data_IF_091585845787
#
_entry.id   IF_091585845787
#
_cell.length_a   1.000
_cell.length_b   1.000
_cell.length_c   1.000
_cell.angle_alpha   90.00
_cell.angle_beta   90.00
_cell.angle_gamma   90.00
#
_symmetry.space_group_name_H-M   'P 1'
#
loop_
_entity.id
_entity.type
_entity.pdbx_description
1 polymer ?
#
# COMPACT_ATOMS: atom_id res chain seq x y z
N UNK A 1 -9.56 18.63 -16.22
CA UNK A 1 -7.99 19.39 -15.64
C UNK A 1 -6.64 17.99 -16.22
N UNK A 2 -5.85 18.55 -16.55
CA UNK A 2 -4.71 17.62 -17.14
C UNK A 2 -3.72 18.09 -15.90
N UNK A 3 -3.50 16.84 -14.58
CA UNK A 3 -2.42 17.03 -14.17
C UNK A 3 -0.83 16.22 -14.61
N UNK A 4 -0.73 17.36 -15.36
CA UNK A 4 0.38 16.44 -15.93
C UNK A 4 2.07 16.70 -14.87
N UNK A 5 2.80 15.46 -15.53
CA UNK A 5 3.64 15.05 -14.41
C UNK A 5 5.07 14.65 -15.23
N UNK A 6 5.91 15.56 -15.57
CA UNK A 6 7.10 15.00 -16.13
C UNK A 6 8.43 14.21 -15.50
N UNK A 7 8.72 12.68 -16.17
CA UNK A 7 9.44 11.74 -15.56
C UNK A 7 10.94 12.17 -16.04
N UNK A 8 12.01 12.14 -15.99
CA UNK A 8 13.47 12.68 -16.07
C UNK A 8 14.26 11.58 -15.56
N UNK A 9 14.37 10.58 -16.11
CA UNK A 9 15.87 9.60 -15.66
C UNK A 9 17.16 9.63 -16.50
N UNK A 10 17.77 8.77 -15.89
CA UNK A 10 18.99 8.71 -17.19
C UNK A 10 19.27 8.10 -18.08
N UNK A 11 18.51 6.71 -17.94
CA UNK A 11 18.28 5.78 -18.97
C UNK A 11 17.14 6.24 -19.85
N UNK A 12 17.44 5.47 -21.14
CA UNK A 12 16.50 5.99 -22.64
C UNK A 12 14.58 5.73 -22.37
N UNK A 13 14.96 4.51 -21.82
CA UNK A 13 13.23 3.74 -21.36
C UNK A 13 13.09 4.12 -19.85
N UNK A 14 11.98 4.18 -19.57
CA UNK A 14 12.04 4.11 -18.05
C UNK A 14 10.60 3.06 -17.82
N UNK A 15 10.59 2.86 -15.94
CA UNK A 15 10.09 1.52 -15.37
C UNK A 15 8.46 1.83 -16.22
N UNK A 16 8.17 1.02 -16.58
CA UNK A 16 6.68 1.15 -17.22
C UNK A 16 5.34 0.92 -16.28
N UNK A 17 5.99 0.23 -15.00
CA UNK A 17 5.06 0.07 -13.91
C UNK A 17 4.79 1.51 -13.16
N UNK A 18 6.04 1.92 -13.12
CA UNK A 18 5.42 3.24 -12.30
C UNK A 18 4.99 4.12 -13.44
N UNK A 19 5.67 4.22 -14.23
CA UNK A 19 4.18 4.83 -15.56
C UNK A 19 3.01 4.72 -15.33
N UNK A 20 2.73 3.78 -15.72
CA UNK A 20 1.19 2.68 -15.53
C UNK A 20 0.68 3.36 -14.13
N UNK A 21 1.13 2.93 -13.03
CA UNK A 21 0.94 3.50 -12.02
C UNK A 21 0.45 4.93 -11.74
N UNK A 22 1.55 5.75 -12.40
CA UNK A 22 0.64 7.27 -12.32
C UNK A 22 -0.37 7.55 -13.05
N UNK A 23 -0.57 7.01 -14.55
CA UNK A 23 -1.68 7.27 -15.45
C UNK A 23 -2.78 6.35 -15.04
N UNK A 24 -2.80 5.27 -14.12
CA UNK A 24 -3.84 4.67 -12.94
C UNK A 24 -4.40 5.69 -12.22
N UNK A 25 -3.62 6.71 -11.53
CA UNK A 25 -3.62 7.59 -10.25
C UNK A 25 -4.03 9.11 -10.78
N UNK A 26 -4.49 9.23 -12.43
CA UNK A 26 -4.89 10.22 -13.39
C UNK A 26 -4.01 11.12 -13.58
N UNK A 27 -2.51 10.91 -13.78
CA UNK A 27 -1.72 11.84 -14.25
C UNK A 27 -1.52 11.55 -15.31
N UNK A 28 -1.05 12.54 -15.81
CA UNK A 28 -0.50 12.54 -17.79
C UNK A 28 0.71 12.43 -17.54
N UNK A 29 1.82 11.45 -18.11
CA UNK A 29 2.89 11.46 -17.80
C UNK A 29 3.73 11.39 -18.93
N UNK A 30 4.93 12.79 -19.00
CA UNK A 30 5.88 12.71 -20.07
C UNK A 30 7.03 12.44 -19.47
N UNK A 31 7.71 11.18 -20.22
CA UNK A 31 9.03 10.82 -19.73
C UNK A 31 10.26 11.78 -21.25
N UNK A 32 11.16 12.22 -20.51
CA UNK A 32 12.65 12.76 -21.12
C UNK A 32 13.64 11.78 -20.61
N UNK A 33 14.39 11.14 -21.35
CA UNK A 33 15.38 11.02 -20.70
C UNK A 33 16.95 11.92 -21.08
N UNK A 34 18.03 11.59 -19.65
CA UNK A 34 19.41 12.44 -19.69
C UNK A 34 20.43 11.54 -20.63
N UNK A 35 20.25 12.24 -21.37
CA UNK A 35 21.28 10.92 -22.70
C UNK A 35 22.71 11.83 -22.55
N UNK A 36 23.24 12.31 -21.73
CA UNK A 36 24.41 13.13 -21.28
C UNK A 36 24.72 14.13 -21.98
N UNK A 37 23.98 14.78 -22.56
CA UNK A 37 24.14 16.33 -23.24
C UNK A 37 23.50 17.12 -21.61
N UNK A 38 24.32 17.72 -20.99
CA UNK A 38 23.52 18.76 -20.10
C UNK A 38 23.03 19.89 -20.29
N UNK A 39 23.81 20.65 -21.60
CA UNK A 39 23.06 21.68 -22.33
C UNK A 39 21.55 21.26 -22.60
N UNK A 40 21.21 20.86 -23.52
CA UNK A 40 20.34 20.39 -24.18
C UNK A 40 19.24 19.60 -23.10
N UNK A 41 19.54 19.18 -22.08
CA UNK A 41 18.77 18.68 -21.15
C UNK A 41 18.47 19.92 -19.97
N UNK A 42 19.02 20.51 -19.62
CA UNK A 42 19.53 21.92 -19.02
C UNK A 42 17.85 22.71 -19.95
N UNK A 43 17.90 23.25 -21.33
CA UNK A 43 17.30 23.67 -22.22
C UNK A 43 15.85 23.00 -22.31
N UNK A 44 15.84 21.51 -22.56
CA UNK A 44 13.74 21.09 -21.89
C UNK A 44 13.89 21.48 -20.45
N UNK A 45 14.74 21.42 -19.35
CA UNK A 45 13.90 21.41 -18.31
C UNK A 45 13.57 22.90 -18.45
N UNK A 46 14.10 23.69 -18.53
CA UNK A 46 13.86 25.32 -18.46
C UNK A 46 12.30 25.27 -19.29
N UNK A 47 12.01 24.34 -20.36
CA UNK A 47 11.14 24.84 -21.03
C UNK A 47 9.66 23.80 -21.24
N UNK A 48 9.62 22.99 -20.09
CA UNK A 48 8.78 21.99 -19.51
C UNK A 48 7.50 23.29 -19.24
N UNK A 49 7.62 23.64 -18.91
CA UNK A 49 6.29 24.98 -18.47
C UNK A 49 5.95 25.64 -19.85
N UNK A 50 6.12 25.75 -20.88
CA UNK A 50 6.55 26.86 -21.89
C UNK A 50 4.90 26.52 -22.13
N UNK A 51 4.47 25.25 -22.66
CA UNK A 51 3.10 24.58 -23.02
C UNK A 51 1.68 24.83 -22.16
N UNK A 52 2.40 24.91 -20.91
CA UNK A 52 1.32 25.53 -19.89
C UNK A 52 0.07 26.71 -19.82
N UNK A 53 -0.83 26.75 -19.77
CA UNK A 53 -1.97 28.12 -19.89
C UNK A 53 -1.63 28.58 -18.53
N UNK A 54 -1.89 29.62 -18.41
CA UNK A 54 -1.55 30.56 -17.40
C UNK A 54 -2.62 30.01 -16.14
N UNK A 55 -2.42 30.04 -14.82
CA UNK A 55 -2.56 29.19 -13.52
C UNK A 55 -2.56 27.69 -13.57
N UNK A 56 -1.97 26.81 -14.57
CA UNK A 56 -1.89 25.23 -14.18
C UNK A 56 -0.94 25.27 -13.79
N UNK A 57 -0.77 23.99 -13.17
CA UNK A 57 0.33 23.35 -12.29
C UNK A 57 1.11 22.59 -13.48
N UNK A 58 1.95 21.87 -12.83
CA UNK A 58 3.38 20.44 -13.44
C UNK A 58 3.83 20.24 -12.72
N UNK A 59 4.47 18.74 -12.26
CA UNK A 59 5.07 18.40 -11.37
C UNK A 59 6.26 17.68 -12.14
N UNK A 60 7.07 17.33 -11.61
CA UNK A 60 8.41 16.95 -11.94
C UNK A 60 9.01 16.03 -11.07
N UNK A 61 8.98 14.61 -11.44
CA UNK A 61 9.54 12.84 -10.74
C UNK A 61 10.92 12.92 -11.18
N UNK A 62 11.96 13.28 -11.09
CA UNK A 62 13.38 12.86 -11.87
C UNK A 62 14.18 11.92 -10.77
N UNK A 63 14.78 10.64 -11.18
CA UNK A 63 16.05 10.12 -10.95
C UNK A 63 17.16 10.64 -11.44
N UNK A 64 18.24 9.51 -10.69
CA UNK A 64 19.22 9.63 -10.55
C UNK A 64 20.46 10.81 -11.33
N UNK A 65 21.13 11.35 -11.71
CA UNK A 65 22.03 12.65 -12.48
C UNK A 65 20.70 13.18 -13.22
N UNK A 66 20.01 12.79 -13.68
CA UNK A 66 18.72 14.02 -14.55
C UNK A 66 18.29 14.62 -13.20
N UNK A 67 18.04 13.75 -12.09
CA UNK A 67 17.72 14.77 -10.47
C UNK A 67 18.43 15.76 -10.31
N UNK A 68 19.66 15.57 -9.95
CA UNK A 68 20.82 16.67 -9.91
C UNK A 68 21.02 17.99 -10.92
N UNK A 69 20.94 17.14 -12.61
CA UNK A 69 20.19 18.33 -13.30
C UNK A 69 19.02 19.49 -13.16
N UNK A 70 18.37 18.63 -13.13
CA UNK A 70 17.07 19.40 -12.37
C UNK A 70 17.05 20.23 -11.67
N UNK A 71 17.56 19.70 -10.52
CA UNK A 71 17.45 20.53 -8.82
C UNK A 71 18.40 21.59 -9.45
N UNK A 72 19.57 21.49 -10.10
CA UNK A 72 20.71 22.45 -10.24
C UNK A 72 19.75 23.45 -11.28
N UNK A 73 18.74 23.26 -12.26
CA UNK A 73 18.14 24.36 -13.27
C UNK A 73 17.23 24.96 -12.26
N UNK A 74 16.35 24.10 -11.30
CA UNK A 74 15.01 24.95 -10.75
C UNK A 74 15.71 25.36 -9.74
N UNK A 75 17.11 25.86 -8.97
CA UNK A 75 18.20 26.22 -8.35
C UNK A 75 18.09 27.79 -8.66
N UNK A 76 18.80 27.90 -10.09
CA UNK A 76 19.64 28.80 -10.62
C UNK A 76 18.81 29.90 -11.25
N UNK A 77 17.39 28.82 -12.00
CA UNK A 77 16.65 29.81 -12.48
C UNK A 77 15.20 30.24 -12.02
N UNK A 78 15.17 31.22 -11.48
CA UNK A 78 13.79 31.85 -11.25
C UNK A 78 12.99 31.39 -11.81
N UNK A 79 12.69 30.02 -11.93
CA UNK A 79 11.57 29.68 -12.44
C UNK A 79 10.22 30.24 -12.37
N UNK A 80 9.93 31.16 -13.41
CA UNK A 80 8.91 32.38 -13.44
C UNK A 80 7.63 31.75 -12.97
N UNK A 81 7.50 32.41 -11.51
CA UNK A 81 6.22 32.47 -10.45
C UNK A 81 6.20 31.15 -9.76
N UNK A 82 6.93 30.85 -9.08
CA UNK A 82 7.45 29.44 -8.77
C UNK A 82 7.27 29.37 -7.05
N UNK A 83 6.63 29.05 -6.16
CA UNK A 83 6.66 28.72 -4.86
C UNK A 83 6.95 26.97 -5.00
N UNK A 84 8.07 26.99 -5.32
CA UNK A 84 8.55 25.44 -5.30
C UNK A 84 8.53 24.45 -4.42
N UNK A 85 7.96 23.75 -3.92
CA UNK A 85 8.31 22.78 -3.32
C UNK A 85 9.46 21.45 -3.33
N UNK A 86 9.99 20.84 -2.26
CA UNK A 86 10.68 19.72 -3.28
C UNK A 86 10.64 18.51 -2.08
N UNK A 87 10.26 17.31 -2.42
CA UNK A 87 10.70 16.57 -2.07
C UNK A 87 11.87 15.33 -2.13
N UNK A 88 12.52 14.71 -1.53
CA UNK A 88 13.43 13.96 -1.71
C UNK A 88 13.88 12.76 -1.38
N UNK A 89 14.17 11.72 -1.58
CA UNK A 89 13.94 10.21 -1.16
C UNK A 89 15.44 10.33 -1.73
N UNK A 90 15.98 9.10 -0.52
CA UNK A 90 17.45 9.06 -0.84
C UNK A 90 17.65 7.75 -0.09
N UNK A 91 18.56 6.76 -1.16
CA UNK A 91 19.24 5.64 -0.78
C UNK A 91 20.11 5.28 0.46
N UNK A 92 19.96 4.84 1.00
CA UNK A 92 20.89 4.82 2.45
C UNK A 92 22.58 4.97 2.55
N UNK A 93 22.98 5.04 1.49
CA UNK A 93 24.31 4.99 1.18
C UNK A 93 24.22 6.39 0.11
N UNK A 94 23.81 7.23 -0.03
CA UNK A 94 23.78 9.02 -0.60
C UNK A 94 23.76 9.68 1.08
N UNK A 95 24.89 10.49 1.03
CA UNK A 95 25.58 11.27 2.10
C UNK A 95 25.40 12.82 2.01
N UNK A 96 24.11 12.95 1.08
CA UNK A 96 23.65 14.49 1.33
C UNK A 96 22.21 14.51 1.87
N UNK A 97 22.06 15.47 2.20
CA UNK A 97 20.78 15.91 2.49
C UNK A 97 20.60 17.69 1.98
N UNK A 98 19.16 17.69 1.64
CA UNK A 98 18.84 19.41 1.28
C UNK A 98 18.34 19.86 2.37
N UNK A 99 19.42 20.63 3.15
CA UNK A 99 18.96 21.60 4.29
C UNK A 99 17.67 22.39 4.50
N UNK A 100 17.14 22.61 3.80
CA UNK A 100 16.32 23.08 3.08
C UNK A 100 14.78 22.29 2.56
N UNK A 101 14.38 21.43 2.20
CA UNK A 101 13.55 20.17 1.43
C UNK A 101 13.02 19.00 2.48
N UNK A 102 12.12 19.16 2.25
CA UNK A 102 11.55 17.56 2.62
C UNK A 102 12.38 16.18 2.57
N UNK A 103 12.96 15.41 3.19
CA UNK A 103 13.99 14.37 2.51
C UNK A 103 13.56 13.19 3.42
N UNK A 104 13.63 12.19 2.86
CA UNK A 104 13.17 10.73 3.63
C UNK A 104 14.74 9.86 3.13
N UNK A 105 15.05 9.25 4.11
CA UNK A 105 16.45 8.47 3.83
C UNK A 105 15.75 7.42 3.81
N UNK A 106 16.34 6.17 2.79
CA UNK A 106 15.38 4.53 2.85
C UNK A 106 16.71 3.77 3.99
N UNK A 107 16.39 3.20 4.64
CA UNK A 107 17.66 2.22 5.49
C UNK A 107 17.74 1.03 4.52
N UNK A 108 19.35 0.32 4.43
CA UNK A 108 19.22 -1.07 3.32
C UNK A 108 19.08 -0.53 1.94
N UNK A 109 19.14 0.38 1.26
CA UNK A 109 18.91 0.88 0.21
C UNK A 109 19.97 1.42 -0.75
N UNK A 110 19.91 0.66 -2.26
CA UNK A 110 20.46 1.66 -3.11
C UNK A 110 19.55 2.38 -4.11
N UNK A 111 20.54 3.37 -5.21
CA UNK A 111 20.23 4.23 -5.51
C UNK A 111 19.27 2.95 -6.75
N UNK A 112 18.40 3.73 -7.88
CA UNK A 112 17.46 2.42 -8.27
C UNK A 112 16.54 1.89 -7.45
N UNK A 113 16.32 2.17 -5.89
CA UNK A 113 15.19 1.15 -5.30
C UNK A 113 13.89 1.34 -5.26
N UNK A 114 13.14 2.38 -6.41
CA UNK A 114 12.65 2.53 -6.36
C UNK A 114 11.54 2.41 -7.77
N UNK A 115 12.61 1.54 -8.74
CA UNK A 115 12.06 1.22 -9.96
C UNK A 115 11.83 -0.52 -10.03
N UNK A 116 11.15 -0.72 -10.36
CA UNK A 116 10.80 -2.31 -10.47
C UNK A 116 11.85 -2.82 -10.81
N UNK A 117 12.17 -2.55 -12.44
CA UNK A 117 12.86 -3.52 -13.21
C UNK A 117 14.57 -3.26 -13.17
N UNK A 118 14.39 -3.07 -12.05
CA UNK A 118 16.13 -2.78 -11.72
C UNK A 118 16.45 -3.89 -10.60
N UNK A 119 18.09 -4.18 -10.83
CA UNK A 119 17.88 -5.47 -9.17
C UNK A 119 18.27 -4.80 -8.10
N UNK A 120 18.61 -3.18 -8.06
CA UNK A 120 18.09 -2.86 -6.82
C UNK A 120 16.94 -2.70 -6.45
N UNK A 121 15.66 -2.66 -7.25
CA UNK A 121 14.57 -2.82 -6.56
C UNK A 121 14.46 -2.87 -5.29
N UNK A 122 13.39 -2.63 -4.24
CA UNK A 122 13.29 -2.63 -2.98
C UNK A 122 12.01 -2.95 -2.79
N UNK A 123 10.95 -3.38 -2.66
CA UNK A 123 9.58 -3.14 -2.61
C UNK A 123 9.03 -2.53 -1.38
N UNK A 124 9.52 -2.81 -0.49
CA UNK A 124 9.37 -1.93 0.90
C UNK A 124 9.36 -0.43 0.76
N UNK A 125 10.77 -0.23 0.46
CA UNK A 125 11.34 1.37 0.01
C UNK A 125 10.41 1.95 -0.86
N UNK A 126 10.15 1.56 -2.31
CA UNK A 126 9.69 1.71 -3.31
C UNK A 126 8.39 2.08 -2.75
N UNK A 127 7.42 1.13 -2.19
CA UNK A 127 6.12 1.57 -1.36
C UNK A 127 6.02 2.28 -0.48
N UNK A 128 7.06 2.88 0.22
CA UNK A 128 7.18 4.09 1.05
C UNK A 128 7.42 5.54 0.21
N UNK A 129 8.31 5.50 -0.27
CA UNK A 129 8.29 6.56 -1.44
C UNK A 129 7.82 6.70 -2.39
N UNK A 130 6.51 5.98 -3.13
CA UNK A 130 5.71 6.07 -3.75
C UNK A 130 4.27 6.66 -3.22
N UNK A 131 4.28 5.56 -1.94
CA UNK A 131 2.85 6.90 -0.62
C UNK A 131 3.18 8.03 -0.49
N UNK A 132 4.71 8.36 -0.20
CA UNK A 132 4.64 9.93 0.10
C UNK A 132 4.91 10.56 -0.85
N UNK A 133 5.30 10.37 -2.19
CA UNK A 133 5.16 10.92 -3.69
C UNK A 133 3.53 11.40 -4.07
N UNK A 134 3.00 10.30 -4.24
CA UNK A 134 1.15 10.48 -4.60
C UNK A 134 0.41 11.65 -3.23
N UNK A 135 0.96 11.39 -2.07
CA UNK A 135 0.42 12.30 -1.43
C UNK A 135 0.99 13.75 -2.07
N UNK A 136 2.39 14.20 -1.98
CA UNK A 136 2.71 15.60 -2.49
C UNK A 136 2.07 15.78 -4.00
N UNK A 137 2.26 14.86 -4.73
CA UNK A 137 1.59 15.49 -5.86
C UNK A 137 0.40 15.64 -5.95
N UNK A 138 -0.45 15.09 -5.22
CA UNK A 138 -2.20 14.80 -4.99
C UNK A 138 -2.06 16.38 -4.38
N UNK A 139 -1.16 16.57 -3.04
CA UNK A 139 -1.11 17.98 -2.45
C UNK A 139 -0.87 19.19 -3.49
N UNK A 140 0.30 19.38 -4.12
CA UNK A 140 0.74 19.85 -5.49
C UNK A 140 -0.65 20.48 -6.03
N UNK A 141 -1.35 19.09 -6.54
CA UNK A 141 -2.32 19.69 -8.01
C UNK A 141 -3.91 19.69 -6.59
N UNK A 142 -4.01 19.66 -5.75
CA UNK A 142 -5.28 20.19 -5.09
C UNK A 142 -6.22 18.67 -5.19
N UNK A 143 -5.68 17.35 -6.00
CA UNK A 143 -6.19 16.40 -5.98
C UNK A 143 -7.23 16.06 -4.68
N UNK A 144 -8.00 15.42 -4.55
CA UNK A 144 -9.30 15.05 -3.46
C UNK A 144 -9.21 13.64 -3.91
N UNK A 145 -9.20 13.03 -2.83
CA UNK A 145 -9.72 10.95 -3.57
C UNK A 145 -10.12 10.90 -2.84
N UNK A 146 -11.06 10.83 -2.49
CA UNK A 146 -11.93 9.93 -1.37
C UNK A 146 -12.19 8.02 -0.93
N UNK A 147 -10.72 7.65 -0.66
CA UNK A 147 -10.41 6.62 -0.11
C UNK A 147 -11.67 5.95 1.00
N UNK A 148 -12.31 6.85 1.74
CA UNK A 148 -12.93 6.20 2.33
C UNK A 148 -14.41 5.73 1.53
N UNK A 149 -14.75 6.42 0.82
CA UNK A 149 -16.24 6.05 0.40
C UNK A 149 -15.75 4.52 -0.52
N UNK A 150 -14.69 4.51 -1.21
CA UNK A 150 -14.17 3.26 -2.06
C UNK A 150 -14.14 2.32 -1.54
N UNK A 151 -13.59 2.49 -0.06
CA UNK A 151 -13.54 1.22 1.29
C UNK A 151 -14.77 0.55 1.71
N UNK A 152 -16.16 1.69 1.84
CA UNK A 152 -17.40 1.83 2.50
C UNK A 152 -17.99 0.90 1.50
N UNK A 153 -17.63 1.20 0.10
CA UNK A 153 -18.56 0.37 -1.13
C UNK A 153 -17.61 -1.05 -1.15
N UNK A 154 -16.92 -1.18 -1.03
CA UNK A 154 -16.25 -2.33 -1.07
C UNK A 154 -16.58 -3.09 0.37
N UNK A 155 -17.16 -2.60 0.72
CA UNK A 155 -17.39 -3.42 2.64
C UNK A 155 -18.47 -3.66 2.30
N UNK A 156 -19.09 -2.61 1.94
CA UNK A 156 -20.83 -3.36 1.60
C UNK A 156 -21.26 -4.36 0.46
N UNK A 157 -20.48 -4.60 -0.17
CA UNK A 157 -20.28 -5.18 -0.94
C UNK A 157 -19.94 -6.79 -0.56
N UNK A 158 -18.99 -6.66 -0.23
CA UNK A 158 -18.22 -8.04 0.95
C UNK A 158 -19.01 -8.05 1.86
N UNK A 159 -20.13 -8.27 2.44
CA UNK A 159 -20.78 -8.05 3.50
C UNK A 159 -22.38 -8.04 3.66
N UNK A 160 -22.88 -7.59 2.98
CA UNK A 160 -24.86 -7.48 2.65
C UNK A 160 -24.97 -8.15 1.51
N UNK A 161 -24.43 -8.51 0.38
CA UNK A 161 -25.14 -9.12 -0.94
C UNK A 161 -24.22 -9.91 -1.72
N UNK A 162 -24.59 -10.47 -2.29
CA UNK A 162 -23.81 -11.52 -3.19
C UNK A 162 -23.23 -10.68 -3.87
N UNK A 163 -21.81 -11.22 -3.94
CA UNK A 163 -20.80 -10.50 -4.81
C UNK A 163 -20.98 -10.11 -6.41
N UNK A 164 -20.92 -9.00 -6.52
CA UNK A 164 -20.40 -8.78 -7.85
C UNK A 164 -19.12 -8.77 -8.48
N UNK A 165 -18.92 -9.30 -9.41
CA UNK A 165 -17.24 -9.59 -9.88
C UNK A 165 -17.08 -8.24 -10.78
N UNK A 166 -18.01 -7.32 -11.36
CA UNK A 166 -17.69 -6.37 -12.01
C UNK A 166 -17.11 -4.81 -11.34
N UNK A 167 -17.05 -5.15 -10.01
CA UNK A 167 -16.28 -3.82 -9.25
C UNK A 167 -14.68 -3.83 -8.96
N UNK A 168 -14.41 -5.07 -9.33
CA UNK A 168 -12.69 -5.98 -9.00
C UNK A 168 -12.12 -6.18 -10.35
N UNK A 169 -11.41 -4.50 -11.14
CA UNK A 169 -10.50 -4.75 -11.89
C UNK A 169 -9.32 -5.60 -11.75
N UNK A 170 -8.75 -6.15 -12.94
CA UNK A 170 -7.55 -6.91 -12.98
C UNK A 170 -6.60 -6.79 -11.58
N UNK A 171 -6.83 -7.86 -10.69
CA UNK A 171 -5.73 -8.15 -9.57
C UNK A 171 -5.83 -7.51 -8.26
N UNK A 172 -6.88 -7.47 -8.21
CA UNK A 172 -7.17 -6.90 -6.55
C UNK A 172 -6.03 -8.73 -5.17
N UNK A 173 -4.81 -8.02 -5.43
CA UNK A 173 -4.39 -9.05 -4.25
C UNK A 173 -4.58 -9.38 -2.83
N UNK A 174 -5.32 -10.59 -2.52
CA UNK A 174 -6.05 -10.15 -1.11
C UNK A 174 -4.82 -11.47 -0.41
N UNK A 175 -4.36 -10.57 0.82
CA UNK A 175 -3.16 -11.80 1.38
C UNK A 175 -3.88 -11.44 2.92
N UNK A 176 -4.10 -13.30 3.22
CA UNK A 176 -4.97 -13.11 5.16
C UNK A 176 -3.47 -13.27 5.49
N UNK A 177 -2.87 -12.48 6.24
CA UNK A 177 -1.55 -13.01 6.91
C UNK A 177 -1.69 -14.03 8.80
N UNK A 178 -0.95 -14.75 9.09
CA UNK A 178 0.30 -14.71 8.67
C UNK A 178 0.84 -16.00 7.91
N UNK A 179 1.16 -16.30 6.73
CA UNK A 179 1.51 -17.46 6.01
C UNK A 179 0.86 -18.67 6.24
N UNK A 180 -0.36 -18.58 5.68
CA UNK A 180 -1.15 -19.99 5.55
C UNK A 180 -0.69 -19.83 3.59
N UNK A 181 -0.12 -20.70 3.02
CA UNK A 181 0.07 -20.95 1.62
C UNK A 181 -0.73 -21.19 0.68
N UNK A 182 -2.58 -20.82 1.66
CA UNK A 182 -3.63 -21.35 0.80
C UNK A 182 -5.08 -20.28 1.11
N UNK A 183 -4.12 -18.91 1.95
CA UNK A 183 -5.29 -17.98 2.15
C UNK A 183 -5.00 -16.71 1.55
N UNK A 184 -4.73 -16.86 0.04
CA UNK A 184 -4.97 -15.67 -0.42
C UNK A 184 -4.70 -15.60 -1.96
N UNK A 185 -4.83 -14.98 -2.85
CA UNK A 185 -4.86 -15.23 -4.56
C UNK A 185 -3.83 -13.75 -4.88
N UNK A 186 -2.87 -14.48 -5.72
CA UNK A 186 -1.75 -13.22 -6.37
C UNK A 186 -2.65 -12.66 -7.51
N UNK A 187 -2.97 -13.46 -8.45
CA UNK A 187 -3.70 -13.68 -9.58
C UNK A 187 -5.38 -13.34 -9.64
N UNK A 188 -6.05 -12.81 -10.66
CA UNK A 188 -7.52 -12.98 -11.01
C UNK A 188 -7.48 -14.71 -10.98
N UNK A 189 -7.21 -15.28 -11.23
CA UNK A 189 -7.63 -17.13 -11.34
C UNK A 189 -7.43 -17.50 -9.92
N UNK A 190 -6.40 -17.53 -9.31
CA UNK A 190 -6.26 -17.50 -7.85
C UNK A 190 -7.18 -16.61 -6.74
N UNK A 191 -7.90 -15.64 -7.13
CA UNK A 191 -8.75 -15.20 -6.52
C UNK A 191 -9.58 -15.20 -7.03
N UNK A 192 -10.40 -15.26 -7.92
CA UNK A 192 -11.72 -16.45 -8.40
C UNK A 192 -11.55 -17.47 -7.91
N UNK A 193 -10.77 -18.32 -7.73
CA UNK A 193 -10.63 -19.87 -7.02
C UNK A 193 -10.61 -19.54 -5.82
N UNK A 194 -10.06 -18.47 -5.07
CA UNK A 194 -10.21 -18.05 -3.55
C UNK A 194 -11.88 -18.06 -3.09
N UNK A 195 -12.01 -16.94 -3.80
CA UNK A 195 -13.43 -16.92 -3.62
C UNK A 195 -14.41 -17.78 -4.22
N UNK A 196 -14.25 -18.20 -5.19
CA UNK A 196 -15.43 -19.75 -6.19
C UNK A 196 -15.18 -20.80 -4.79
N UNK A 197 -14.16 -21.40 -4.52
CA UNK A 197 -14.09 -22.18 -3.66
C UNK A 197 -13.94 -22.66 -2.21
N UNK A 198 -13.17 -20.94 -1.39
CA UNK A 198 -12.77 -20.56 0.10
C UNK A 198 -13.81 -20.03 0.56
N UNK A 199 -13.99 -18.51 0.04
CA UNK A 199 -14.56 -17.91 0.89
C UNK A 199 -15.91 -17.15 0.70
N UNK A 200 -17.00 -16.95 1.66
CA UNK A 200 -17.70 -16.23 1.32
C UNK A 200 -17.90 -16.03 3.06
N UNK A 201 -17.54 -14.90 3.41
CA UNK A 201 -18.22 -14.05 5.14
C UNK A 201 -19.32 -13.80 5.17
N UNK A 202 -20.06 -14.23 3.98
CA UNK A 202 -22.00 -14.48 4.01
C UNK A 202 -22.35 -16.02 4.66
N UNK A 203 -20.99 -16.88 5.01
CA UNK A 203 -21.17 -17.55 5.24
C UNK A 203 -21.59 -18.04 6.75
N UNK A 204 -20.92 -16.86 7.58
CA UNK A 204 -20.52 -17.44 9.06
C UNK A 204 -21.91 -16.87 9.61
N UNK A 205 -22.90 -17.85 10.32
CA UNK A 205 -24.00 -17.31 11.14
C UNK A 205 -23.23 -16.72 12.42
N UNK A 206 -24.05 -15.45 12.34
CA UNK A 206 -23.77 -14.69 13.73
C UNK A 206 -22.22 -13.79 13.88
N UNK A 207 -22.07 -13.41 12.57
CA UNK A 207 -20.93 -12.52 12.43
C UNK A 207 -21.30 -11.43 12.23
N UNK A 208 -20.84 -10.52 13.42
CA UNK A 208 -21.15 -9.24 14.16
C UNK A 208 -19.60 -8.32 13.48
N UNK A 209 -19.41 -7.03 13.37
CA UNK A 209 -18.25 -6.63 12.85
C UNK A 209 -18.70 -4.81 13.40
N UNK A 210 -17.53 -4.35 14.18
CA UNK A 210 -18.10 -2.91 14.69
C UNK A 210 -16.07 -2.61 13.53
N UNK A 211 -16.69 -1.25 13.29
CA UNK A 211 -14.98 -0.33 13.09
C UNK A 211 -15.08 0.26 14.92
N UNK A 212 -13.76 -0.21 14.95
CA UNK A 212 -13.23 0.65 16.07
C UNK A 212 -12.59 1.81 15.77
N UNK A 213 -11.31 1.95 14.84
CA UNK A 213 -10.55 2.77 14.04
C UNK A 213 -10.42 2.67 12.84
N UNK A 214 -9.80 4.13 11.71
CA UNK A 214 -9.65 4.48 10.43
C UNK A 214 -8.44 5.17 10.19
N UNK A 215 -7.64 5.03 9.67
CA UNK A 215 -6.42 5.46 8.84
C UNK A 215 -6.31 5.71 7.95
N UNK A 216 -6.87 6.66 7.24
CA UNK A 216 -6.27 6.89 5.53
C UNK A 216 -5.55 7.69 5.39
N UNK A 217 -4.28 6.79 4.42
CA UNK A 217 -3.31 7.37 4.05
C UNK A 217 -3.57 7.71 2.31
N UNK A 218 -2.19 7.81 1.24
CA UNK A 218 -2.16 8.65 0.12
C UNK A 218 -3.24 7.43 -0.38
N UNK A 219 -2.86 6.02 -0.63
CA UNK A 219 -3.37 5.12 -1.19
C UNK A 219 -3.79 3.86 -0.61
N UNK A 220 -3.71 4.20 0.60
CA UNK A 220 -4.23 3.03 1.39
C UNK A 220 -5.45 3.60 2.61
N UNK A 221 -6.17 2.54 3.40
CA UNK A 221 -7.28 2.52 4.61
C UNK A 221 -6.46 1.87 5.35
N UNK A 222 -6.66 2.00 6.53
CA UNK A 222 -6.39 1.15 7.63
C UNK A 222 -7.59 0.87 8.76
N UNK A 223 -7.91 -0.26 8.55
CA UNK A 223 -9.15 -0.46 9.56
C UNK A 223 -8.97 -1.23 10.88
N UNK A 224 -8.89 -1.03 11.73
CA UNK A 224 -9.07 -1.97 12.90
C UNK A 224 -10.69 -1.96 13.10
N UNK A 225 -10.92 -3.54 13.27
CA UNK A 225 -12.59 -3.72 13.14
C UNK A 225 -12.70 -4.90 14.41
N UNK A 226 -13.28 -4.73 15.50
CA UNK A 226 -13.70 -5.95 16.27
C UNK A 226 -14.72 -6.68 15.50
N UNK A 227 -14.01 -8.16 15.67
CA UNK A 227 -15.43 -9.02 14.95
C UNK A 227 -15.79 -9.86 16.10
N UNK A 228 -17.40 -10.63 15.86
CA UNK A 228 -17.62 -11.46 16.94
C UNK A 228 -17.95 -12.60 15.85
N UNK A 229 -18.45 -13.79 16.18
CA UNK A 229 -19.10 -14.96 15.58
C UNK A 229 -19.18 -16.51 16.30
N UNK A 230 -19.60 -16.80 16.17
CA UNK A 230 -19.85 -18.34 17.17
C UNK A 230 -19.53 -19.01 15.76
N UNK A 231 -18.35 -20.01 15.93
CA UNK A 231 -17.44 -21.14 15.21
C UNK A 231 -18.56 -22.14 15.62
N UNK A 232 -19.32 -22.29 14.70
CA UNK A 232 -20.63 -23.03 14.22
C UNK A 232 -20.52 -24.10 13.00
N UNK A 233 -19.93 -23.79 12.38
CA UNK A 233 -19.23 -24.31 10.61
C UNK A 233 -17.71 -23.88 10.63
N UNK A 234 -17.16 -24.95 9.48
CA UNK A 234 -15.72 -24.69 9.22
C UNK A 234 -15.63 -22.85 8.70
N UNK A 235 -14.72 -22.17 9.02
CA UNK A 235 -14.45 -21.21 8.38
C UNK A 235 -12.87 -21.03 7.96
N UNK A 236 -12.51 -21.34 6.41
CA UNK A 236 -11.47 -21.74 5.78
C UNK A 236 -10.62 -21.15 5.86
N UNK A 237 -10.87 -19.33 5.96
CA UNK A 237 -10.41 -18.10 5.73
C UNK A 237 -9.33 -17.76 7.57
N UNK A 238 -10.26 -18.27 8.14
CA UNK A 238 -9.38 -18.06 9.51
C UNK A 238 -9.11 -18.97 10.38
N UNK A 239 -9.76 -20.39 10.19
CA UNK A 239 -9.39 -21.74 10.79
C UNK A 239 -9.61 -23.03 9.36
N UNK A 240 -8.74 -23.19 8.81
CA UNK A 240 -8.50 -23.37 7.66
C UNK A 240 -9.01 -25.24 8.06
N UNK A 241 -9.68 -25.85 8.05
CA UNK A 241 -9.50 -27.75 7.54
C UNK A 241 -9.70 -27.64 10.10
N UNK A 242 -10.53 -26.73 10.11
CA UNK A 242 -10.35 -27.07 12.03
C UNK A 242 -12.15 -27.15 12.06
N UNK A 243 -12.83 -28.51 12.18
CA UNK A 243 -13.88 -28.70 12.65
C UNK A 243 -14.81 -27.69 13.58
N UNK A 244 -16.04 -27.61 13.92
CA UNK A 244 -17.16 -26.50 14.30
C UNK A 244 -16.85 -26.69 15.80
N UNK A 245 -16.36 -25.88 16.75
CA UNK A 245 -16.41 -26.04 18.18
C UNK A 245 -17.44 -25.23 18.95
N UNK A 246 -18.29 -25.10 18.43
CA UNK A 246 -19.84 -24.50 19.30
C UNK A 246 -19.27 -22.78 20.24
N UNK A 247 -17.72 -22.38 20.16
CA UNK A 247 -17.62 -21.58 20.80
C UNK A 247 -17.90 -20.39 20.54
N UNK A 248 -17.96 -19.26 20.91
CA UNK A 248 -17.67 -17.42 20.54
C UNK A 248 -16.60 -17.10 20.51
N UNK A 249 -16.23 -16.59 19.37
CA UNK A 249 -14.61 -15.68 19.14
C UNK A 249 -15.23 -14.42 18.94
N UNK A 250 -14.71 -13.80 20.02
CA UNK A 250 -14.29 -12.17 19.48
C UNK A 250 -12.59 -11.77 19.23
N UNK A 251 -12.19 -11.15 18.36
CA UNK A 251 -11.04 -10.65 17.90
C UNK A 251 -10.81 -9.62 17.41
N UNK A 252 -9.89 -8.82 17.60
CA UNK A 252 -9.66 -7.32 16.26
C UNK A 252 -9.31 -8.03 15.39
N UNK A 253 -9.82 -7.54 14.21
CA UNK A 253 -8.86 -7.48 12.98
C UNK A 253 -8.81 -5.87 11.98
N UNK A 254 -7.11 -5.98 11.67
CA UNK A 254 -6.53 -4.28 10.84
C UNK A 254 -6.90 -5.61 9.57
N UNK A 255 -7.48 -4.57 8.81
CA UNK A 255 -7.73 -4.48 7.40
C UNK A 255 -7.12 -3.88 6.86
N UNK A 256 -6.09 -3.74 5.79
CA UNK A 256 -5.65 -2.85 5.31
C UNK A 256 -5.56 -2.52 3.67
N UNK A 257 -6.46 -1.59 3.13
CA UNK A 257 -6.94 -2.08 2.02
C UNK A 257 -6.52 -0.54 1.16
N UNK A 258 -5.94 -1.18 0.06
CA UNK A 258 -5.09 -0.37 -1.16
C UNK A 258 -5.62 0.21 -2.41
N UNK A 259 -5.66 1.37 -2.90
CA UNK A 259 -6.30 1.75 -3.73
C UNK A 259 -5.74 2.87 -4.95
N UNK A 260 -6.34 2.49 -6.03
CA UNK A 260 -5.54 3.14 -7.25
C UNK A 260 -6.21 3.30 -8.55
N UNK A 261 -6.68 4.21 -8.65
CA UNK A 261 -7.67 5.03 -9.92
C UNK A 261 -8.60 4.75 -9.53
N UNK A 262 -9.64 4.58 -8.48
CA UNK A 262 -10.79 4.92 -7.67
C UNK A 262 -11.06 3.34 -7.90
N UNK A 263 -10.04 2.39 -7.89
CA UNK A 263 -10.31 0.98 -7.56
C UNK A 263 -9.62 0.21 -6.14
N UNK A 264 -10.27 -0.50 -5.93
CA UNK A 264 -9.38 -1.66 -4.84
C UNK A 264 -8.29 -2.66 -5.79
N UNK A 265 -6.42 -2.17 -5.34
CA UNK A 265 -6.27 -3.28 -5.98
C UNK A 265 -5.30 -4.30 -4.95
N UNK A 266 -5.44 -3.89 -3.83
CA UNK A 266 -5.09 -4.69 -2.75
C UNK A 266 -5.39 -4.72 -1.11
N UNK A 267 -6.05 -5.87 -0.91
CA UNK A 267 -6.14 -6.21 0.74
C UNK A 267 -5.04 -6.30 1.54
N UNK A 268 -4.90 -6.22 2.67
CA UNK A 268 -4.24 -7.35 3.75
C UNK A 268 -4.92 -7.33 5.10
N UNK A 269 -5.42 -8.45 5.19
CA UNK A 269 -6.09 -8.58 7.26
C UNK A 269 -4.63 -9.48 7.97
N UNK A 270 -5.30 -8.30 9.18
CA UNK A 270 -3.94 -9.46 10.34
C UNK A 270 -5.02 -9.68 11.26
N UNK A 271 -4.82 -10.48 12.23
CA UNK A 271 -5.37 -10.74 13.47
C UNK A 271 -4.08 -12.24 14.62
N UNK A 272 -5.13 -11.61 15.44
CA UNK A 272 -4.37 -12.55 16.26
C UNK A 272 -4.99 -13.89 16.43
N UNK A 273 -4.52 -14.56 15.69
CA UNK A 273 -4.58 -16.15 15.19
C UNK A 273 -4.87 -17.15 16.77
N UNK A 274 -3.43 -16.56 17.82
CA UNK A 274 -3.12 -17.84 18.67
C UNK A 274 -4.22 -17.21 20.00
N UNK A 275 -4.99 -16.08 20.23
CA UNK A 275 -6.22 -15.91 20.78
C UNK A 275 -7.28 -16.34 20.63
N UNK A 276 -7.28 -16.22 19.13
CA UNK A 276 -8.90 -17.11 17.97
C UNK A 276 -8.44 -18.44 18.88
N UNK A 277 -7.43 -19.43 18.75
CA UNK A 277 -7.04 -20.52 19.23
C UNK A 277 -7.59 -21.25 20.21
N UNK A 278 -7.09 -20.38 21.53
CA UNK A 278 -7.24 -20.43 22.77
C UNK A 278 -8.62 -20.46 22.94
N UNK A 279 -9.65 -18.74 22.36
CA UNK A 279 -11.03 -19.45 22.46
C UNK A 279 -11.86 -20.00 22.28
N UNK A 280 -11.33 -20.48 20.80
CA UNK A 280 -11.89 -21.97 20.19
C UNK A 280 -11.42 -23.85 21.27
N UNK A 281 -10.50 -22.80 21.96
CA UNK A 281 -10.16 -23.90 23.00
C UNK A 281 -8.81 -25.13 22.01
N UNK A 282 -8.57 -24.95 21.26
CA UNK A 282 -7.36 -25.74 20.42
C UNK A 282 -5.68 -25.14 21.42
N UNK A 283 -6.07 -24.46 21.82
CA UNK A 283 -4.23 -23.81 22.38
C UNK A 283 -4.68 -23.29 24.17
N UNK A 284 -3.86 -24.14 24.78
CA UNK A 284 -3.77 -24.30 26.39
C UNK A 284 -2.57 -23.55 25.96
N UNK A 285 -2.53 -21.98 26.87
CA UNK A 285 -1.86 -21.15 27.66
C UNK A 285 -0.91 -21.70 28.71
N UNK A 286 -1.30 -22.84 29.44
CA UNK A 286 -0.62 -23.19 30.73
C UNK A 286 0.55 -24.07 29.73
N UNK A 287 0.34 -24.80 28.56
CA UNK A 287 1.13 -25.66 27.98
C UNK A 287 2.33 -25.03 27.62
N UNK A 288 3.21 -24.40 28.14
CA UNK A 288 4.46 -23.91 28.22
C UNK A 288 5.91 -24.96 28.08
N UNK A 289 6.95 -24.95 26.98
CA UNK A 289 7.96 -25.62 27.24
C UNK A 289 8.76 -26.40 28.59
N UNK A 290 9.34 -27.66 28.64
CA UNK A 290 9.75 -27.69 29.74
C UNK A 290 10.73 -27.21 30.37
N UNK A 291 11.45 -26.80 29.34
CA UNK A 291 12.91 -26.25 29.75
C UNK A 291 12.65 -25.03 30.01
N UNK A 292 11.45 -23.81 29.61
CA UNK A 292 10.87 -22.68 29.72
C UNK A 292 10.67 -23.22 30.93
N UNK A 293 9.46 -23.48 31.56
CA UNK A 293 8.64 -23.89 32.74
C UNK A 293 9.99 -23.83 33.52
N UNK A 294 11.11 -24.86 33.74
CA UNK A 294 11.96 -24.44 34.55
C UNK A 294 12.81 -23.11 35.45
N UNK A 295 13.01 -22.43 34.10
CA UNK A 295 13.35 -21.22 34.17
C UNK A 295 11.84 -19.91 35.00
N UNK A 296 10.70 -20.84 35.22
CA UNK A 296 9.66 -19.91 35.60
C UNK A 296 8.75 -19.25 34.54
N UNK A 297 8.73 -19.73 33.58
CA UNK A 297 7.31 -19.58 32.58
C UNK A 297 6.28 -20.46 33.17
N UNK A 298 5.15 -19.64 33.26
CA UNK A 298 3.79 -20.23 34.12
C UNK A 298 3.42 -20.58 32.68
N UNK A 299 2.82 -19.48 31.95
CA UNK A 299 1.90 -19.20 30.89
C UNK A 299 2.43 -18.49 29.70
N UNK A 300 1.75 -18.49 28.33
CA UNK A 300 2.04 -18.11 27.46
C UNK A 300 1.13 -17.06 27.59
N UNK A 301 2.28 -15.65 27.13
CA UNK A 301 1.95 -14.27 26.86
C UNK A 301 0.98 -14.49 25.82
N UNK A 302 -0.84 -14.60 26.05
CA UNK A 302 -1.91 -14.95 25.28
C UNK A 302 -2.92 -14.56 25.75
N UNK A 303 -3.49 -13.68 25.86
CA UNK A 303 -4.99 -12.82 26.42
C UNK A 303 -6.25 -13.44 26.00
N UNK A 304 -6.38 -14.34 24.91
CA UNK A 304 -7.20 -15.08 24.71
C UNK A 304 -9.07 -14.17 24.44
N UNK A 305 -9.88 -13.98 25.17
CA UNK A 305 -10.90 -12.73 25.69
C UNK A 305 -10.69 -11.82 26.06
N UNK A 306 -9.10 -11.45 26.87
CA UNK A 306 -9.65 -10.36 27.57
C UNK A 306 -8.32 -9.04 26.48
N UNK A 307 -8.34 -9.46 25.56
CA UNK A 307 -8.03 -8.18 24.48
C UNK A 307 -9.10 -7.10 23.89
N UNK A 308 -10.43 -7.18 24.22
CA UNK A 308 -11.15 -6.43 23.61
C UNK A 308 -11.68 -5.10 24.69
#
# INVERSE_FOLDING_TARGET
>A
MSHLVHILSDDKEFDPVFLQHLQEQGFNTIYTPFTGNVNDFNYAVKHLADDLEQGHKYAIIAFGDAAKHTLSVAQQSALPHSSMSLLCHLASIQPFGTASSKTYVYPDTCPGFAESDLEEYDKFAAGLSWGRTLTYLRRGFGMIVDLEDLVDEYNRHKFKAKFDVSISSELPCVNHGPKLPSAGGIDREELDLFYGEVDRCDNLPSLEMRLLSRTVGADRVVDEMMISFGHTQEIAWLLPKVPPTNKSVEVPIVSIVSGRGGRLYQEQLYWDQASVLVQIGLLDPTLVPSDMRTKGLQRLPITGNDTA
#
